data_IF_658953203397
#
_entry.id   IF_658953203397
#
_cell.length_a   1.000
_cell.length_b   1.000
_cell.length_c   1.000
_cell.angle_alpha   90.00
_cell.angle_beta   90.00
_cell.angle_gamma   90.00
#
_symmetry.space_group_name_H-M   'P 1'
#
loop_
_entity.id
_entity.type
_entity.pdbx_description
1 polymer ?
#
# COMPACT_ATOMS: atom_id res chain seq x y z
N UNK A 1 10.90 -14.71 -32.10
CA UNK A 1 11.95 -13.89 -32.19
C UNK A 1 12.02 -13.94 -30.17
N UNK A 2 12.79 -14.64 -29.80
CA UNK A 2 12.99 -15.17 -28.81
C UNK A 2 13.46 -13.99 -27.67
N UNK A 3 13.35 -13.32 -26.47
CA UNK A 3 13.42 -12.63 -25.42
C UNK A 3 14.60 -13.31 -24.95
N UNK A 4 15.56 -13.53 -25.16
CA UNK A 4 16.72 -13.56 -24.65
C UNK A 4 16.98 -13.06 -23.29
N UNK A 5 17.29 -13.60 -22.17
CA UNK A 5 17.78 -13.48 -20.73
C UNK A 5 18.33 -12.30 -20.66
N UNK A 6 18.23 -11.00 -20.87
CA UNK A 6 18.78 -9.37 -20.70
C UNK A 6 18.32 -9.52 -19.18
N UNK A 7 19.20 -9.13 -18.74
CA UNK A 7 19.21 -8.57 -17.17
C UNK A 7 18.89 -7.58 -16.79
N UNK A 8 17.33 -8.08 -16.92
CA UNK A 8 16.31 -6.76 -16.36
C UNK A 8 17.00 -6.36 -14.47
N UNK A 9 18.07 -5.01 -15.52
CA UNK A 9 18.06 -4.87 -13.88
C UNK A 9 17.39 -4.25 -13.07
N UNK A 10 17.88 -3.59 -11.42
CA UNK A 10 17.14 -3.38 -10.91
C UNK A 10 15.76 -1.98 -11.41
N UNK A 11 15.43 -1.80 -12.99
CA UNK A 11 14.73 -1.33 -13.18
C UNK A 11 13.08 -1.75 -13.32
N UNK A 12 12.47 -1.79 -11.67
CA UNK A 12 11.28 -2.49 -11.23
C UNK A 12 11.03 -1.68 -10.65
N UNK A 13 9.66 -1.39 -10.03
CA UNK A 13 8.89 -0.85 -9.14
C UNK A 13 7.96 -1.81 -7.93
N UNK A 14 8.24 -1.92 -6.41
CA UNK A 14 7.28 -2.94 -6.38
C UNK A 14 6.47 -1.94 -5.16
N UNK A 15 5.06 -2.40 -5.49
CA UNK A 15 3.84 -2.48 -5.50
C UNK A 15 2.72 -2.42 -4.59
N UNK A 16 2.62 -1.84 -3.74
CA UNK A 16 1.89 -1.67 -2.22
C UNK A 16 0.30 -2.04 -2.17
N UNK A 17 -1.16 -2.78 -2.34
CA UNK A 17 -2.37 -2.30 -2.24
C UNK A 17 -3.01 -1.61 -1.25
N UNK A 18 -3.35 -0.70 -1.12
CA UNK A 18 -4.57 -0.44 -0.08
C UNK A 18 -5.92 -0.94 0.66
N UNK A 19 -6.56 -0.36 1.03
CA UNK A 19 -8.09 -0.92 1.34
C UNK A 19 -9.15 -1.16 0.03
N UNK A 20 -9.26 -2.22 0.42
CA UNK A 20 -10.39 -3.40 -0.91
C UNK A 20 -9.54 -4.55 -0.70
N UNK A 21 -8.59 -4.69 -0.78
CA UNK A 21 -7.57 -6.09 -0.35
C UNK A 21 -7.41 -7.06 0.93
N UNK A 22 -8.29 -6.56 2.02
CA UNK A 22 -8.31 -7.06 2.89
C UNK A 22 -9.41 -8.58 2.96
N UNK A 23 -8.96 -10.16 3.42
CA UNK A 23 -10.20 -10.77 3.53
C UNK A 23 -9.80 -11.72 5.05
N UNK A 24 -10.63 -12.56 5.40
CA UNK A 24 -10.20 -12.72 6.70
C UNK A 24 -9.73 -14.02 5.89
N UNK A 25 -8.39 -14.44 7.29
CA UNK A 25 -7.63 -15.13 7.26
C UNK A 25 -6.12 -14.77 6.49
N UNK A 26 -6.21 -13.86 6.06
CA UNK A 26 -5.01 -13.17 5.08
C UNK A 26 -3.94 -12.96 6.24
N UNK A 27 -2.99 -14.06 5.34
CA UNK A 27 -1.26 -13.85 6.10
C UNK A 27 -1.21 -15.10 7.10
N UNK A 28 -2.23 -16.12 7.93
CA UNK A 28 -2.45 -16.83 8.67
C UNK A 28 -1.12 -18.01 8.34
N UNK A 29 -1.32 -18.34 6.89
CA UNK A 29 -0.61 -19.22 6.29
C UNK A 29 1.13 -18.86 6.32
N UNK A 30 1.12 -17.95 6.14
CA UNK A 30 2.73 -17.04 6.47
C UNK A 30 2.82 -17.23 7.86
N UNK A 31 2.36 -16.41 8.91
CA UNK A 31 2.25 -16.35 10.09
C UNK A 31 2.58 -18.10 10.82
N UNK A 32 1.90 -18.97 10.19
CA UNK A 32 2.00 -20.50 10.50
C UNK A 32 3.41 -21.08 9.99
N UNK A 33 3.39 -20.86 8.68
CA UNK A 33 4.79 -21.35 7.97
C UNK A 33 6.32 -20.90 8.44
N UNK A 34 6.17 -19.52 8.26
CA UNK A 34 7.72 -18.44 8.64
C UNK A 34 8.04 -18.34 9.87
N UNK A 35 9.27 -17.86 10.37
CA UNK A 35 9.31 -17.44 11.59
C UNK A 35 9.80 -15.76 11.29
N UNK A 36 9.77 -15.14 10.05
CA UNK A 36 10.07 -13.98 9.93
C UNK A 36 8.66 -13.08 9.81
N UNK A 37 7.55 -14.05 9.16
CA UNK A 37 6.37 -13.19 9.17
C UNK A 37 5.45 -13.64 10.36
N UNK A 38 5.98 -14.23 11.90
CA UNK A 38 5.37 -14.15 12.81
C UNK A 38 5.98 -13.16 13.47
N UNK A 39 7.26 -12.70 13.22
CA UNK A 39 7.65 -11.47 14.09
C UNK A 39 7.50 -10.39 13.49
N UNK A 40 7.19 -9.97 12.28
CA UNK A 40 5.76 -8.72 11.74
C UNK A 40 4.77 -9.08 12.10
N UNK A 41 4.17 -10.10 12.15
CA UNK A 41 2.67 -10.16 12.34
C UNK A 41 2.66 -9.47 14.29
N UNK A 42 3.28 -10.50 15.10
CA UNK A 42 3.63 -10.13 16.62
C UNK A 42 3.94 -8.78 16.76
N UNK A 43 4.94 -8.27 16.01
CA UNK A 43 5.28 -6.82 16.29
C UNK A 43 4.32 -6.02 16.40
N UNK A 44 3.32 -5.93 14.79
CA UNK A 44 2.15 -5.00 14.97
C UNK A 44 1.36 -5.74 15.46
N UNK A 45 0.54 -6.70 15.65
CA UNK A 45 -0.11 -6.89 17.27
C UNK A 45 -0.30 -6.12 18.83
N UNK A 46 1.09 -6.67 18.95
CA UNK A 46 1.98 -5.92 19.88
C UNK A 46 1.35 -4.21 20.15
N UNK A 47 1.78 -3.78 18.60
CA UNK A 47 1.62 -2.39 19.06
C UNK A 47 0.32 -1.51 18.89
N UNK A 48 -0.79 -2.50 18.63
CA UNK A 48 -1.76 -2.24 18.89
C UNK A 48 -2.82 -3.07 19.98
N UNK A 49 -2.06 -3.22 20.74
CA UNK A 49 -2.17 -4.29 21.76
C UNK A 49 -3.60 -5.55 21.56
N UNK A 50 -2.99 -6.66 20.82
CA UNK A 50 -2.96 -7.66 20.74
C UNK A 50 -4.25 -8.28 20.35
N UNK A 51 -5.05 -6.99 19.17
CA UNK A 51 -6.56 -7.37 18.77
C UNK A 51 -6.09 -7.47 17.17
N UNK A 52 -5.18 -6.87 16.65
CA UNK A 52 -4.77 -7.21 15.04
C UNK A 52 -4.74 -8.37 14.86
N UNK A 53 -4.44 -9.45 15.44
CA UNK A 53 -3.94 -10.99 14.53
C UNK A 53 -5.22 -11.74 14.71
N UNK A 54 -6.08 -11.79 15.57
CA UNK A 54 -7.31 -12.09 15.94
C UNK A 54 -8.54 -11.52 14.47
N UNK A 55 -8.37 -10.59 14.85
CA UNK A 55 -8.73 -9.72 13.58
C UNK A 55 -8.79 -10.14 12.06
N UNK A 56 -7.48 -10.45 11.48
CA UNK A 56 -6.71 -10.47 10.61
C UNK A 56 -7.45 -12.24 10.25
N UNK A 57 -7.17 -13.32 11.04
CA UNK A 57 -7.55 -15.12 10.96
C UNK A 57 -8.62 -15.12 11.53
N UNK A 58 -9.30 -14.71 12.42
CA UNK A 58 -10.44 -15.06 12.68
C UNK A 58 -11.86 -14.34 12.94
N UNK A 59 -11.66 -13.19 12.85
CA UNK A 59 -12.54 -11.90 12.73
C UNK A 59 -13.73 -12.18 11.56
N UNK A 60 -14.77 -11.77 11.43
CA UNK A 60 -15.44 -11.45 10.80
C UNK A 60 -15.37 -10.26 9.34
N UNK A 61 -15.92 -10.78 8.39
CA UNK A 61 -15.08 -9.79 7.46
C UNK A 61 -15.66 -8.29 7.15
N UNK A 62 -16.79 -8.11 7.79
CA UNK A 62 -17.88 -6.72 8.77
C UNK A 62 -16.28 -6.07 9.21
N UNK A 63 -16.30 -6.71 10.25
CA UNK A 63 -15.08 -6.01 11.09
C UNK A 63 -13.60 -6.11 10.48
N UNK A 64 -13.49 -7.08 9.99
CA UNK A 64 -11.92 -6.32 9.15
C UNK A 64 -11.59 -5.46 8.11
N UNK A 65 -13.15 -5.34 7.74
CA UNK A 65 -12.92 -4.09 6.34
C UNK A 65 -13.37 -2.57 7.37
N UNK A 66 -13.58 -2.50 8.78
CA UNK A 66 -13.54 -1.35 9.32
C UNK A 66 -12.57 -0.49 9.03
N UNK A 67 -11.92 0.49 8.91
CA UNK A 67 -10.70 1.05 8.13
C UNK A 67 -9.86 0.98 9.10
N UNK A 68 -10.08 0.98 10.47
CA UNK A 68 -9.14 0.92 11.56
C UNK A 68 -8.35 -0.81 11.61
N UNK A 69 -8.78 -1.40 11.39
CA UNK A 69 -8.67 -3.05 11.13
C UNK A 69 -7.98 -3.29 9.47
N UNK A 70 -8.71 -2.62 8.44
CA UNK A 70 -7.95 -3.18 7.06
C UNK A 70 -7.02 -2.49 7.18
N UNK A 71 -6.69 -1.06 6.78
CA UNK A 71 -5.48 -0.23 7.05
C UNK A 71 -4.26 -1.62 7.72
N UNK A 72 -4.45 -1.12 8.64
CA UNK A 72 -3.11 -1.92 9.67
C UNK A 72 -2.79 -3.44 9.34
N UNK A 73 -3.77 -4.20 9.20
CA UNK A 73 -3.97 -5.35 8.21
C UNK A 73 -3.49 -5.69 7.16
N UNK A 74 -3.50 -4.96 6.28
CA UNK A 74 -3.04 -5.00 4.90
C UNK A 74 -1.53 -4.63 4.80
N UNK A 75 -1.30 -3.56 5.36
CA UNK A 75 0.11 -3.38 5.58
C UNK A 75 1.25 -4.34 6.63
N UNK A 76 0.65 -4.74 7.46
CA UNK A 76 1.07 -5.98 7.91
C UNK A 76 1.61 -7.21 7.40
N UNK A 77 0.11 -7.99 6.72
CA UNK A 77 0.57 -8.84 5.77
C UNK A 77 1.23 -8.61 4.34
N UNK A 78 1.08 -7.19 4.09
CA UNK A 78 2.21 -7.01 2.78
C UNK A 78 3.72 -6.95 3.35
N UNK A 79 4.07 -6.38 4.92
CA UNK A 79 5.31 -6.51 5.16
C UNK A 79 5.83 -7.62 5.30
N UNK A 80 4.95 -8.47 6.23
CA UNK A 80 5.30 -9.99 6.55
C UNK A 80 5.57 -10.82 5.18
N UNK A 81 4.87 -10.74 3.99
CA UNK A 81 5.26 -11.24 2.57
C UNK A 81 6.37 -10.64 2.24
N UNK A 82 6.79 -9.21 2.54
CA UNK A 82 8.18 -8.55 2.18
C UNK A 82 9.21 -9.32 2.67
N UNK A 83 9.32 -9.79 4.21
CA UNK A 83 10.19 -9.84 5.04
C UNK A 83 10.34 -11.57 4.98
N UNK A 84 9.46 -12.27 4.45
CA UNK A 84 9.47 -14.15 4.31
C UNK A 84 10.45 -14.01 2.84
N UNK A 85 10.01 -13.12 1.45
CA UNK A 85 10.79 -12.83 0.71
C UNK A 85 12.01 -12.81 0.76
N UNK A 86 12.04 -11.68 1.56
CA UNK A 86 13.78 -11.58 1.68
C UNK A 86 14.42 -12.25 2.17
N UNK A 87 14.08 -12.97 3.49
CA UNK A 87 14.76 -14.41 4.29
C UNK A 87 14.68 -15.67 3.56
N UNK A 88 13.57 -15.94 2.81
CA UNK A 88 13.63 -17.33 2.67
C UNK A 88 13.89 -17.60 0.81
N UNK A 89 14.08 -16.22 0.25
CA UNK A 89 14.17 -16.08 -1.29
C UNK A 89 15.59 -15.34 -1.36
N UNK A 90 15.85 -14.90 -0.51
CA UNK A 90 17.21 -14.10 -1.06
C UNK A 90 16.86 -12.87 -1.95
N UNK A 91 15.41 -12.33 -1.41
CA UNK A 91 14.74 -11.12 -2.61
C UNK A 91 15.72 -10.14 -1.61
N UNK A 92 16.32 -8.78 -2.23
CA UNK A 92 17.04 -8.09 -1.83
C UNK A 92 16.35 -6.36 -2.60
N UNK A 93 15.35 -5.74 -1.79
CA UNK A 93 14.92 -4.94 -2.07
C UNK A 93 15.80 -3.63 -3.08
N UNK A 94 16.60 -3.47 -2.12
CA UNK A 94 17.65 -2.08 -2.91
C UNK A 94 17.89 -2.84 -3.92
N UNK A 95 18.38 -4.18 -4.61
CA UNK A 95 19.34 -4.17 -5.78
C UNK A 95 18.07 -4.66 -6.42
N UNK A 96 16.95 -4.99 -6.38
CA UNK A 96 15.69 -5.54 -6.94
C UNK A 96 14.94 -4.30 -7.73
N UNK A 97 14.72 -3.79 -6.86
CA UNK A 97 13.94 -2.43 -7.57
C UNK A 97 14.68 -1.21 -7.16
N UNK A 98 13.97 -0.24 -8.21
CA UNK A 98 14.56 1.58 -8.04
C UNK A 98 13.39 2.18 -7.38
N UNK A 99 11.99 1.51 -7.33
CA UNK A 99 11.39 2.33 -6.98
C UNK A 99 10.18 1.59 -6.28
N UNK A 100 9.27 2.36 -5.06
CA UNK A 100 8.70 1.68 -4.08
C UNK A 100 7.11 2.52 -4.20
N UNK A 101 6.39 2.15 -4.38
CA UNK A 101 4.63 2.65 -4.16
C UNK A 101 3.77 2.14 -3.84
N UNK A 102 2.58 2.88 -3.29
CA UNK A 102 1.45 2.19 -2.87
C UNK A 102 0.52 3.21 -3.39
N UNK A 103 -0.79 2.57 -3.46
CA UNK A 103 -1.71 3.31 -3.62
C UNK A 103 -2.71 3.28 -2.26
N UNK A 104 -2.65 4.63 -1.59
CA UNK A 104 -3.04 5.31 -0.33
C UNK A 104 -2.57 4.73 0.45
N UNK A 105 -3.51 3.99 1.40
CA UNK A 105 -2.16 2.78 2.52
C UNK A 105 -1.39 2.34 2.01
N UNK A 106 -0.98 2.02 0.79
CA UNK A 106 0.12 1.51 0.35
C UNK A 106 1.52 2.11 0.55
N UNK A 107 1.01 3.74 0.14
CA UNK A 107 2.76 4.36 0.63
C UNK A 107 3.19 4.00 2.03
N UNK A 108 2.21 3.86 2.66
CA UNK A 108 2.71 3.45 4.35
C UNK A 108 4.28 2.34 4.47
N UNK A 109 2.85 0.82 3.50
CA UNK A 109 3.77 -0.35 3.16
C UNK A 109 5.27 0.26 2.52
N UNK A 110 5.16 1.02 1.65
CA UNK A 110 6.25 1.41 0.74
C UNK A 110 7.16 2.03 1.52
N UNK A 111 6.94 2.76 2.73
CA UNK A 111 7.73 3.59 3.44
C UNK A 111 8.24 2.38 4.81
N UNK A 112 7.61 1.60 4.80
CA UNK A 112 8.04 0.37 5.64
C UNK A 112 9.35 -0.53 5.03
N UNK A 113 8.63 -1.02 3.97
CA UNK A 113 9.52 -1.60 3.22
C UNK A 113 10.86 -1.17 3.08
N UNK A 114 10.90 0.23 3.05
CA UNK A 114 11.97 0.91 2.42
C UNK A 114 12.81 1.36 3.73
N UNK A 115 12.21 0.78 4.76
CA UNK A 115 13.03 1.24 5.79
C UNK A 115 12.84 2.72 6.77
N UNK A 116 11.87 3.16 5.88
CA UNK A 116 11.67 5.32 5.87
C UNK A 116 10.93 5.46 7.02
N UNK A 117 10.01 4.23 7.16
CA UNK A 117 9.18 4.51 8.26
C UNK A 117 9.19 2.85 9.63
N UNK A 118 9.07 2.80 10.77
CA UNK A 118 8.86 1.89 11.97
C UNK A 118 7.67 0.98 11.29
N UNK A 119 7.41 -0.32 11.44
CA UNK A 119 6.31 -1.37 11.32
C UNK A 119 5.37 -0.37 12.91
N UNK A 120 5.85 -0.66 13.64
CA UNK A 120 5.61 -0.50 15.05
C UNK A 120 4.50 1.08 14.68
N UNK A 121 5.26 2.30 14.45
CA UNK A 121 4.69 3.39 14.29
C UNK A 121 3.59 3.49 12.87
N UNK A 122 3.57 2.13 11.87
CA UNK A 122 3.03 2.88 10.86
C UNK A 122 1.94 2.21 11.30
N UNK A 123 1.69 1.05 11.92
CA UNK A 123 0.42 0.63 12.24
C UNK A 123 -0.65 1.12 13.18
N UNK A 124 0.56 1.47 14.06
CA UNK A 124 -0.33 3.04 14.99
C UNK A 124 -1.05 3.71 14.07
N UNK A 125 -0.08 4.69 12.83
CA UNK A 125 -0.50 6.02 12.07
C UNK A 125 -2.05 5.47 11.34
N UNK A 126 -1.92 4.12 11.09
CA UNK A 126 -3.03 3.46 9.73
C UNK A 126 -4.19 3.42 10.64
N UNK A 127 -3.77 2.70 11.91
CA UNK A 127 -5.12 2.05 12.97
C UNK A 127 -5.69 3.82 13.46
N UNK A 128 -5.38 4.81 13.21
CA UNK A 128 -6.02 5.66 13.21
C UNK A 128 -6.68 7.03 12.12
N UNK A 129 -6.30 6.42 11.05
CA UNK A 129 -6.96 6.93 9.58
C UNK A 129 -8.85 6.29 9.80
N UNK A 130 -9.29 7.50 10.18
CA UNK A 130 -10.64 7.06 8.97
C UNK A 130 -10.80 7.59 7.82
N UNK A 131 -10.95 6.76 6.90
CA UNK A 131 -11.12 7.00 5.49
C UNK A 131 -12.89 7.97 6.22
N UNK A 132 -13.25 8.76 5.12
CA UNK A 132 -14.09 9.99 5.26
C UNK A 132 -14.40 10.49 4.00
N UNK A 133 -15.68 10.02 3.33
CA UNK A 133 -15.45 10.54 1.76
C UNK A 133 -15.91 11.86 2.14
N UNK A 134 -16.19 13.05 0.89
CA UNK A 134 -16.35 14.66 0.85
C UNK A 134 -17.87 14.56 1.29
N UNK A 135 -18.35 16.14 0.86
CA UNK A 135 -19.56 17.02 1.44
C UNK A 135 -20.96 15.62 0.28
N UNK A 136 -21.61 15.51 0.77
CA UNK A 136 -23.06 15.19 0.34
C UNK A 136 -23.32 16.19 -1.10
N UNK A 137 -23.02 17.64 -1.12
CA UNK A 137 -23.36 18.62 -2.05
C UNK A 137 -22.57 17.66 -3.22
N UNK A 138 -21.22 17.59 -2.78
CA UNK A 138 -19.50 17.35 -3.79
C UNK A 138 -19.98 15.95 -4.67
N UNK A 139 -20.29 14.90 -3.86
CA UNK A 139 -20.99 14.30 -4.14
C UNK A 139 -21.94 14.03 -5.74
N UNK A 140 -23.20 14.59 -4.49
CA UNK A 140 -23.75 14.87 -5.77
C UNK A 140 -24.05 16.09 -7.29
N UNK A 141 -22.76 17.19 -7.21
CA UNK A 141 -22.22 17.59 -7.90
C UNK A 141 -21.56 16.46 -8.91
N UNK A 142 -20.74 15.64 -8.69
CA UNK A 142 -19.72 14.80 -9.01
C UNK A 142 -20.51 13.52 -9.79
N UNK A 143 -21.55 13.28 -9.30
CA UNK A 143 -22.96 12.60 -9.75
C UNK A 143 -23.36 12.79 -10.79
N UNK A 144 -24.14 14.14 -11.08
CA UNK A 144 -24.36 15.07 -11.87
C UNK A 144 -23.46 15.16 -13.26
N UNK A 145 -22.15 15.21 -12.89
CA UNK A 145 -21.20 15.66 -14.11
C UNK A 145 -20.99 14.38 -14.64
N UNK A 146 -20.51 12.99 -13.99
CA UNK A 146 -20.14 11.98 -14.48
C UNK A 146 -21.81 11.65 -15.29
N UNK A 147 -22.81 11.71 -14.94
CA UNK A 147 -23.68 11.56 -15.67
C UNK A 147 -24.55 11.83 -16.88
N UNK A 148 -23.70 13.46 -17.03
CA UNK A 148 -24.10 14.17 -17.96
C UNK A 148 -23.17 13.51 -19.32
N UNK A 149 -21.84 12.98 -18.38
CA UNK A 149 -20.82 12.47 -19.65
C UNK A 149 -21.26 11.04 -19.87
N UNK A 150 -22.22 10.32 -19.72
CA UNK A 150 -22.53 8.83 -20.17
C UNK A 150 -21.23 8.17 -18.93
N UNK A 151 -20.88 8.51 -17.88
CA UNK A 151 -19.70 7.57 -17.10
C UNK A 151 -20.99 6.73 -15.96
N UNK A 152 -20.65 5.67 -16.29
CA UNK A 152 -21.13 4.57 -15.13
C UNK A 152 -20.13 4.99 -13.96
N UNK A 153 -21.48 5.70 -12.85
CA UNK A 153 -20.80 5.80 -11.41
C UNK A 153 -21.83 5.53 -10.89
N UNK A 154 -21.69 4.78 -9.32
CA UNK A 154 -22.57 4.87 -8.45
C UNK A 154 -22.30 5.52 -7.03
N UNK A 155 -22.85 6.17 -6.90
CA UNK A 155 -22.88 6.98 -5.16
C UNK A 155 -23.85 6.22 -4.80
N UNK A 156 -22.91 6.28 -3.21
CA UNK A 156 -23.31 5.60 -2.36
C UNK A 156 -23.43 6.47 -0.94
N UNK A 157 -24.57 6.66 -0.63
CA UNK A 157 -24.57 7.37 0.78
C UNK A 157 -24.03 6.59 2.02
N UNK A 158 -23.31 7.54 2.85
CA UNK A 158 -22.41 6.93 3.55
C UNK A 158 -21.83 8.15 4.55
N UNK A 159 -22.11 8.35 6.28
CA UNK A 159 -22.23 8.91 7.04
C UNK A 159 -20.58 9.82 7.23
N UNK A 160 -20.56 10.73 6.66
CA UNK A 160 -19.39 10.99 6.58
C UNK A 160 -19.08 12.67 7.03
N UNK A 161 -17.95 13.19 8.21
CA UNK A 161 -17.62 13.94 8.20
C UNK A 161 -16.63 14.54 7.92
N UNK A 162 -15.93 16.09 7.98
CA UNK A 162 -14.90 16.43 7.15
C UNK A 162 -13.45 15.61 6.86
N UNK A 163 -13.12 15.88 6.28
CA UNK A 163 -11.31 15.41 5.66
C UNK A 163 -10.20 15.95 6.89
N UNK A 164 -10.55 17.45 7.09
CA UNK A 164 -9.53 18.69 7.46
C UNK A 164 -9.19 17.94 9.45
N UNK A 165 -10.41 17.67 9.94
CA UNK A 165 -9.80 17.39 11.16
C UNK A 165 -8.61 16.25 11.19
N UNK A 166 -9.20 14.84 10.57
CA UNK A 166 -8.38 13.58 10.05
C UNK A 166 -7.00 14.71 9.98
N UNK A 167 -7.06 15.25 8.90
CA UNK A 167 -5.45 15.64 8.52
C UNK A 167 -4.59 16.40 10.01
N UNK A 168 -5.87 17.34 10.95
CA UNK A 168 -5.26 17.77 11.86
C UNK A 168 -4.77 16.58 12.86
N UNK A 169 -5.58 15.53 13.04
CA UNK A 169 -4.87 14.32 13.90
C UNK A 169 -4.03 13.89 13.42
N UNK A 170 -3.89 13.38 11.96
CA UNK A 170 -2.94 13.09 11.16
C UNK A 170 -1.41 13.90 11.34
N UNK A 171 -1.46 14.98 11.50
CA UNK A 171 -0.79 15.72 11.69
C UNK A 171 0.47 15.75 13.55
N UNK A 172 -0.76 15.67 14.31
CA UNK A 172 -0.48 15.21 15.57
C UNK A 172 0.06 13.94 15.91
N UNK A 173 -0.32 12.98 15.29
CA UNK A 173 0.20 11.40 15.19
C UNK A 173 2.14 11.55 14.77
N UNK A 174 2.33 12.32 14.07
CA UNK A 174 3.60 12.35 13.09
C UNK A 174 4.42 13.48 13.50
N UNK A 175 4.04 13.77 15.12
CA UNK A 175 5.41 15.03 15.52
C UNK A 175 5.97 13.61 16.12
N UNK A 176 6.12 13.22 16.81
CA UNK A 176 6.99 12.26 17.79
C UNK A 176 7.82 11.36 16.53
N UNK A 177 7.19 11.42 15.21
CA UNK A 177 7.70 9.74 14.29
C UNK A 177 8.92 10.23 13.55
N UNK A 178 9.95 9.63 13.83
CA UNK A 178 11.39 9.75 13.21
C UNK A 178 11.29 8.89 11.41
N UNK A 179 11.45 9.62 10.30
CA UNK A 179 11.42 9.24 9.21
C UNK A 179 12.87 9.16 8.52
N UNK A 180 13.01 8.10 8.04
CA UNK A 180 14.61 7.92 7.75
C UNK A 180 14.86 7.72 5.93
N UNK A 181 15.64 8.11 5.33
CA UNK A 181 15.79 7.97 4.49
C UNK A 181 16.04 7.00 3.37
N UNK A 182 14.49 6.82 2.74
CA UNK A 182 14.04 5.22 1.97
C UNK A 182 15.35 5.00 1.33
N UNK A 183 15.73 3.32 1.36
CA UNK A 183 16.87 2.76 0.49
C UNK A 183 16.69 3.04 -0.60
N UNK A 184 15.36 2.75 -1.31
CA UNK A 184 14.94 2.80 -2.78
C UNK A 184 14.05 3.85 -2.89
N UNK A 185 13.65 4.67 -3.86
CA UNK A 185 12.80 6.01 -3.98
C UNK A 185 11.27 5.14 -4.28
N UNK A 186 10.63 6.35 -2.95
CA UNK A 186 9.20 5.99 -2.59
C UNK A 186 8.83 7.48 -3.44
N UNK A 187 7.58 6.75 -4.46
CA UNK A 187 6.67 8.01 -5.04
C UNK A 187 6.01 8.27 -4.08
N UNK A 188 5.58 9.41 -3.87
CA UNK A 188 4.35 10.04 -3.29
C UNK A 188 2.99 9.99 -3.98
N UNK A 189 2.16 9.83 -3.31
CA UNK A 189 0.63 9.80 -4.11
C UNK A 189 -0.06 11.09 -3.87
N UNK A 190 0.50 12.19 -3.91
CA UNK A 190 0.30 13.73 -3.57
C UNK A 190 0.54 14.39 -4.86
N UNK A 191 2.27 14.24 -4.92
CA UNK A 191 3.07 14.85 -6.13
C UNK A 191 3.65 13.74 -7.09
N UNK A 192 3.14 12.12 -7.39
CA UNK A 192 3.79 11.72 -8.53
C UNK A 192 4.72 11.31 -8.32
N UNK A 193 5.54 11.84 -7.68
CA UNK A 193 7.37 12.14 -7.77
C UNK A 193 7.96 11.83 -6.87
N UNK A 194 9.14 11.14 -7.06
CA UNK A 194 10.02 10.41 -5.54
C UNK A 194 10.71 11.57 -4.31
N UNK A 195 10.12 11.08 -3.12
CA UNK A 195 10.63 11.76 -2.10
C UNK A 195 11.95 12.20 -2.62
N UNK A 196 12.17 12.82 -2.07
CA UNK A 196 13.85 13.57 -2.41
C UNK A 196 14.83 13.56 -0.71
N UNK A 197 13.27 14.27 0.43
CA UNK A 197 13.94 14.24 1.62
C UNK A 197 12.69 13.58 2.75
N UNK A 198 13.57 13.14 3.64
CA UNK A 198 13.04 12.60 5.01
C UNK A 198 11.91 12.98 5.49
N UNK A 199 12.30 14.40 5.61
CA UNK A 199 11.71 15.71 6.33
C UNK A 199 10.54 15.79 5.56
N UNK A 200 10.05 15.42 4.41
CA UNK A 200 9.12 15.61 3.69
C UNK A 200 8.36 14.60 3.86
N UNK A 201 8.09 13.92 4.20
CA UNK A 201 7.28 12.57 3.99
C UNK A 201 6.06 12.92 4.88
N UNK A 202 6.16 13.78 6.00
CA UNK A 202 5.34 13.83 7.57
C UNK A 202 4.04 15.19 6.45
N UNK A 203 4.78 15.95 5.76
CA UNK A 203 3.88 16.90 5.21
C UNK A 203 3.47 15.91 3.97
N UNK A 204 3.68 15.46 3.22
CA UNK A 204 3.12 14.89 2.12
C UNK A 204 1.97 13.62 2.91
N UNK A 205 2.23 12.73 3.77
CA UNK A 205 1.27 11.68 4.21
C UNK A 205 0.22 12.75 5.26
N UNK A 206 0.48 14.01 5.23
CA UNK A 206 -0.95 14.65 6.20
C UNK A 206 -1.57 15.39 4.90
N UNK A 207 -0.89 15.61 4.02
CA UNK A 207 -1.58 16.04 2.41
C UNK A 207 -2.84 15.37 1.96
N UNK A 208 -1.52 14.03 1.69
CA UNK A 208 -2.96 12.45 1.74
C UNK A 208 -3.75 12.56 1.80
N UNK A 209 -3.85 12.50 3.65
CA UNK A 209 -5.20 12.92 4.11
C UNK A 209 -6.48 13.73 3.67
N UNK A 210 -6.30 14.78 3.16
CA UNK A 210 -7.02 15.30 2.13
C UNK A 210 -6.86 15.87 0.62
N UNK A 211 -6.19 14.93 0.13
CA UNK A 211 -5.63 15.16 -1.27
C UNK A 211 -6.19 13.77 -1.89
N UNK A 212 -6.23 13.90 -3.51
CA UNK A 212 -5.94 12.97 -4.61
C UNK A 212 -4.96 12.11 -4.80
N UNK A 213 -5.19 11.16 -4.63
CA UNK A 213 -4.01 9.93 -4.71
C UNK A 213 -3.84 9.94 -6.51
N UNK A 214 -2.59 10.72 -6.79
CA UNK A 214 -2.15 10.93 -8.07
C UNK A 214 -1.97 9.63 -8.40
N UNK A 215 -2.71 8.39 -9.03
CA UNK A 215 -2.03 6.56 -9.07
C UNK A 215 -1.41 6.76 -11.00
N UNK A 216 -2.32 7.41 -11.50
CA UNK A 216 -2.47 7.87 -13.13
C UNK A 216 -1.04 8.77 -13.42
N UNK A 217 -0.80 9.66 -12.55
CA UNK A 217 0.97 10.04 -13.11
C UNK A 217 1.43 9.39 -12.59
N UNK A 218 1.49 9.00 -11.03
CA UNK A 218 2.42 8.26 -10.74
C UNK A 218 3.52 7.04 -11.21
N UNK A 219 2.44 6.24 -12.23
CA UNK A 219 2.58 5.28 -13.26
C UNK A 219 2.94 5.96 -14.52
N UNK A 220 2.35 7.10 -14.33
CA UNK A 220 2.67 7.12 -16.30
C UNK A 220 4.01 7.99 -15.87
N UNK A 221 4.56 8.79 -15.09
CA UNK A 221 6.24 9.54 -14.44
C UNK A 221 7.31 7.94 -14.48
N UNK A 222 6.34 6.83 -14.13
CA UNK A 222 7.43 5.90 -14.09
C UNK A 222 7.59 5.12 -15.42
N UNK A 223 6.61 5.50 -16.25
CA UNK A 223 6.60 4.53 -17.49
C UNK A 223 7.57 5.69 -18.27
N UNK A 224 7.20 6.71 -18.65
CA UNK A 224 7.59 7.71 -19.52
C UNK A 224 9.26 8.92 -19.12
N UNK A 225 9.42 8.71 -17.81
CA UNK A 225 10.69 9.92 -17.47
C UNK A 225 11.36 8.31 -17.18
N UNK A 226 11.15 7.22 -16.36
CA UNK A 226 11.62 6.68 -15.86
C UNK A 226 12.53 4.97 -16.24
N UNK A 227 11.52 5.08 -17.45
CA UNK A 227 11.47 3.65 -18.20
C UNK A 227 11.27 2.52 -17.21
N UNK A 228 9.98 2.32 -16.64
CA UNK A 228 9.55 1.33 -15.42
C UNK A 228 8.29 0.69 -16.07
N UNK A 229 8.67 -0.29 -16.86
CA UNK A 229 7.30 -1.17 -17.17
C UNK A 229 7.23 -2.47 -16.59
N UNK A 230 8.00 -3.16 -15.57
CA UNK A 230 8.07 -3.97 -14.68
C UNK A 230 7.59 -3.73 -12.77
N UNK A 231 6.49 -4.28 -13.07
CA UNK A 231 6.05 -4.30 -11.14
C UNK A 231 6.18 -5.98 -10.59
N UNK A 232 6.30 -5.65 -9.22
CA UNK A 232 6.21 -6.33 -8.24
C UNK A 232 4.95 -6.11 -7.55
N UNK A 233 3.19 -6.74 -7.66
CA UNK A 233 2.76 -6.45 -6.22
C UNK A 233 2.34 -7.17 -5.55
N UNK A 234 3.16 -6.62 -4.41
CA UNK A 234 2.93 -7.27 -3.09
C UNK A 234 2.18 -7.04 -1.80
N UNK A 235 1.33 -8.12 -1.70
CA UNK A 235 0.30 -7.38 -0.38
C UNK A 235 -0.83 -8.58 -0.72
N UNK A 236 -2.05 -8.53 0.30
CA UNK A 236 -2.77 -9.38 0.11
C UNK A 236 -3.55 -8.90 -1.33
N UNK A 237 -4.31 -10.39 -1.66
CA UNK A 237 -5.46 -10.36 -2.69
C UNK A 237 -4.71 -9.54 -4.48
N UNK A 238 -5.41 -9.04 -5.09
CA UNK A 238 -4.92 -9.14 -6.70
C UNK A 238 -5.59 -7.70 -6.68
N UNK A 239 -5.81 -6.80 -6.01
CA UNK A 239 -7.09 -5.42 -6.71
C UNK A 239 -6.36 -4.89 -7.33
N UNK A 240 -5.00 -4.30 -6.14
CA UNK A 240 -3.60 -3.38 -7.31
C UNK A 240 -3.11 -4.20 -8.99
N UNK A 241 -3.00 -5.47 -8.74
CA UNK A 241 -2.17 -5.95 -9.58
C UNK A 241 -3.36 -6.02 -11.00
N UNK A 242 -5.01 -6.22 -10.89
CA UNK A 242 -5.91 -6.18 -11.79
C UNK A 242 -6.26 -5.10 -11.51
N UNK A 243 -5.75 -4.19 -11.28
CA UNK A 243 -5.71 -2.46 -12.00
C UNK A 243 -4.79 -2.22 -12.81
N UNK A 244 -3.70 -2.25 -12.24
CA UNK A 244 -2.52 -2.14 -12.97
C UNK A 244 -2.53 -2.96 -14.42
N UNK A 245 -2.82 -4.50 -14.51
CA UNK A 245 -3.40 -5.53 -15.76
C UNK A 245 -4.40 -4.46 -16.63
N UNK A 246 -5.35 -3.63 -15.76
CA UNK A 246 -6.51 -2.96 -16.67
C UNK A 246 -6.62 -1.96 -17.54
N UNK A 247 -5.37 -1.24 -16.46
CA UNK A 247 -5.48 0.27 -17.32
C UNK A 247 -3.92 0.77 -18.08
N UNK A 248 -2.76 -0.44 -17.36
CA UNK A 248 -1.69 -0.67 -18.17
C UNK A 248 -1.68 -1.58 -18.90
N UNK A 249 -2.00 -2.02 -19.86
CA UNK A 249 -1.96 -3.67 -20.32
C UNK A 249 -0.65 -4.37 -21.12
N UNK A 250 0.22 -3.24 -20.96
CA UNK A 250 1.54 -3.44 -21.88
C UNK A 250 2.48 -3.49 -20.86
N UNK A 251 2.57 -3.19 -19.36
CA UNK A 251 3.62 -3.29 -18.34
C UNK A 251 3.38 -4.82 -17.93
N UNK A 252 4.08 -5.21 -17.34
CA UNK A 252 4.15 -6.90 -16.75
C UNK A 252 4.55 -6.65 -15.39
N UNK A 253 3.49 -7.42 -14.60
CA UNK A 253 2.76 -7.25 -13.29
C UNK A 253 2.67 -8.47 -12.73
N UNK A 254 4.36 -8.90 -11.70
CA UNK A 254 4.60 -10.23 -11.19
C UNK A 254 3.49 -10.00 -9.67
N UNK A 255 2.97 -10.59 -9.20
CA UNK A 255 2.01 -11.15 -7.73
C UNK A 255 2.74 -11.80 -6.75
N UNK A 256 2.34 -11.07 -5.48
CA UNK A 256 3.28 -12.13 -4.41
C UNK A 256 2.01 -11.85 -3.64
N UNK A 257 1.12 -12.83 -3.51
CA UNK A 257 -0.03 -12.64 -2.59
C UNK A 257 -0.21 -14.06 -1.83
N UNK A 258 0.21 -14.39 -1.86
CA UNK A 258 0.53 -16.06 -1.41
C UNK A 258 1.81 -17.03 -1.02
N UNK A 259 1.34 -17.83 0.10
CA UNK A 259 2.84 -18.72 -0.03
C UNK A 259 3.45 -19.37 -1.14
N UNK A 260 2.36 -19.87 -1.61
CA UNK A 260 2.88 -20.25 -3.52
C UNK A 260 3.25 -19.39 -3.91
N UNK A 261 2.97 -18.34 -4.40
CA UNK A 261 3.37 -16.99 -4.81
C UNK A 261 5.53 -16.88 -4.00
N UNK A 262 4.92 -16.84 -3.23
CA UNK A 262 6.46 -16.96 -2.58
C UNK A 262 7.54 -18.30 -2.93
N UNK A 263 7.30 -19.26 -3.24
CA UNK A 263 7.71 -20.58 -3.02
C UNK A 263 8.06 -21.11 -4.32
N UNK A 264 6.83 -20.25 -5.35
CA UNK A 264 7.82 -19.86 -6.93
C UNK A 264 8.66 -18.65 -6.95
N UNK A 265 8.81 -18.05 -6.14
CA UNK A 265 9.94 -16.65 -6.12
C UNK A 265 10.84 -17.54 -6.62
N UNK A 266 11.55 -17.14 -7.64
CA UNK A 266 12.75 -17.21 -8.61
C UNK A 266 13.18 -16.09 -8.84
N UNK A 267 14.57 -15.25 -8.47
CA UNK A 267 15.12 -13.85 -9.00
C UNK A 267 15.49 -13.70 -10.34
#
# INVERSE_FOLDING_TARGET
MGFSGNNIGNNRAILFPGQGSQFVGMGQDLYEAYAAAREVVDEADDALGGTLKHVMFEGSQEELTRTENAQPAILTTSIAMLRVLETERGFDLKTSCKFALGHSLGEYSALVATKSLSLKDAVKLVSFQVVISGSQKGVDHASKVLQARKIAARAVDLPVSLMQPAAVAMKEALKDIQFEKPIIDVVSNVTAQPIKNASDISDLLVRQVTGTVQWHQSIGNLQTIEQVHNYISLGPGKVLANLMRKEYPRDFVRTVTSVEDIQHWKL
#
